data_IF_889622752919
#
_entry.id   IF_889622752919
#
_cell.length_a   1.000
_cell.length_b   1.000
_cell.length_c   1.000
_cell.angle_alpha   90.00
_cell.angle_beta   90.00
_cell.angle_gamma   90.00
#
_symmetry.space_group_name_H-M   'P 1'
#
loop_
_entity.id
_entity.type
_entity.pdbx_description
1 polymer ?
#
# COMPACT_ATOMS: atom_id res chain seq x y z
N UNK A 1 45.23 47.66 6.49
CA UNK A 1 45.35 46.53 5.87
C UNK A 1 44.34 46.14 5.29
N UNK A 2 44.34 46.16 3.73
CA UNK A 2 43.79 45.52 2.83
C UNK A 2 44.16 43.94 3.41
N UNK A 3 42.78 43.49 2.58
CA UNK A 3 42.10 43.38 1.42
C UNK A 3 40.52 42.73 1.51
N UNK A 4 39.34 43.55 0.59
CA UNK A 4 39.53 42.94 -0.56
C UNK A 4 39.08 41.94 -0.84
N UNK A 5 37.57 41.85 -1.02
CA UNK A 5 37.24 40.95 -2.61
C UNK A 5 35.74 40.99 -2.52
N UNK A 6 35.12 42.20 -3.37
CA UNK A 6 33.57 41.55 -3.95
C UNK A 6 33.80 40.81 -4.97
N UNK A 7 33.10 39.83 -5.57
CA UNK A 7 32.89 39.33 -6.83
C UNK A 7 30.82 39.06 -6.84
N UNK A 8 30.89 39.53 -8.17
CA UNK A 8 29.27 39.94 -8.84
C UNK A 8 28.41 38.54 -9.28
N UNK A 9 27.66 38.55 -9.07
CA UNK A 9 26.35 37.85 -9.87
C UNK A 9 27.36 36.76 -10.90
N UNK A 10 26.82 36.31 -11.22
CA UNK A 10 26.18 35.24 -12.27
C UNK A 10 24.25 34.57 -12.29
N UNK A 11 23.28 35.34 -13.13
CA UNK A 11 22.33 34.51 -13.01
C UNK A 11 22.44 34.09 -14.64
N UNK A 12 22.12 32.65 -14.26
CA UNK A 12 21.48 31.71 -15.33
C UNK A 12 20.89 30.81 -15.13
N UNK A 13 20.24 29.74 -15.38
CA UNK A 13 18.65 30.14 -16.70
C UNK A 13 17.59 28.99 -16.34
N UNK A 14 16.79 29.29 -16.89
CA UNK A 14 15.59 28.59 -16.41
C UNK A 14 15.13 27.19 -17.19
N UNK A 15 14.44 26.50 -16.63
CA UNK A 15 13.58 25.29 -17.27
C UNK A 15 13.73 24.21 -17.65
N UNK A 16 13.83 22.59 -18.10
CA UNK A 16 11.94 22.05 -17.96
C UNK A 16 11.76 21.57 -17.14
N UNK A 17 10.46 21.46 -16.41
CA UNK A 17 9.39 20.10 -16.02
C UNK A 17 9.49 19.12 -17.43
N UNK A 18 10.10 17.72 -17.33
CA UNK A 18 9.82 16.72 -17.88
C UNK A 18 9.89 15.58 -16.73
N UNK A 19 8.80 14.94 -16.74
CA UNK A 19 8.78 13.19 -16.79
C UNK A 19 9.45 12.59 -15.63
N UNK A 20 9.21 12.19 -14.31
CA UNK A 20 9.66 10.90 -14.05
C UNK A 20 8.26 9.76 -14.25
N UNK A 21 7.67 9.53 -15.34
CA UNK A 21 7.02 8.04 -14.66
C UNK A 21 8.11 7.04 -14.64
N UNK A 22 7.85 6.90 -13.39
CA UNK A 22 8.50 5.61 -12.46
C UNK A 22 8.10 4.61 -12.19
N UNK A 23 8.69 3.43 -13.87
CA UNK A 23 8.47 2.40 -13.94
C UNK A 23 7.77 1.97 -12.56
N UNK A 24 6.11 1.23 -12.25
CA UNK A 24 6.10 0.11 -11.93
C UNK A 24 6.87 -1.13 -11.94
N UNK A 25 7.83 -1.51 -11.66
CA UNK A 25 8.54 -3.11 -11.81
C UNK A 25 7.89 -3.89 -11.44
N UNK A 26 7.09 -4.42 -11.71
CA UNK A 26 6.72 -5.81 -11.25
C UNK A 26 7.34 -6.85 -11.05
N UNK A 27 8.05 -6.54 -9.41
CA UNK A 27 8.88 -7.43 -9.40
C UNK A 27 8.24 -8.83 -8.68
N UNK A 28 9.03 -9.89 -9.31
CA UNK A 28 8.90 -11.06 -9.65
C UNK A 28 8.37 -11.70 -8.71
N UNK A 29 7.08 -12.50 -8.75
CA UNK A 29 6.36 -13.45 -7.41
C UNK A 29 7.29 -14.62 -6.82
N UNK A 30 7.59 -14.66 -5.95
CA UNK A 30 7.84 -16.46 -6.06
C UNK A 30 6.85 -17.03 -5.98
N UNK A 31 7.38 -18.29 -6.75
CA UNK A 31 6.18 -19.45 -7.32
C UNK A 31 5.99 -20.20 -5.64
N UNK A 32 4.90 -19.91 -5.81
CA UNK A 32 3.93 -20.80 -5.12
C UNK A 32 3.03 -22.01 -5.77
N UNK A 33 3.18 -23.00 -5.49
CA UNK A 33 3.08 -24.30 -5.87
C UNK A 33 1.92 -24.40 -6.60
N UNK A 34 1.89 -24.29 -7.92
CA UNK A 34 0.15 -24.46 -8.94
C UNK A 34 -0.22 -25.36 -8.73
N UNK A 35 -1.59 -25.15 -7.24
CA UNK A 35 -2.17 -26.18 -7.31
C UNK A 35 -3.09 -24.65 -8.62
N UNK A 36 -3.92 -25.06 -9.96
CA UNK A 36 -4.37 -24.45 -10.91
C UNK A 36 -5.37 -23.09 -9.61
N UNK A 37 -4.82 -21.71 -10.40
CA UNK A 37 -5.24 -20.72 -10.21
C UNK A 37 -6.31 -20.38 -11.43
N UNK A 38 -7.46 -20.60 -11.01
CA UNK A 38 -8.19 -20.66 -12.15
C UNK A 38 -9.42 -19.06 -12.23
N UNK A 39 -8.81 -18.23 -11.66
CA UNK A 39 -9.19 -16.86 -11.68
C UNK A 39 -8.57 -15.35 -11.72
N UNK A 40 -9.25 -14.12 -11.20
CA UNK A 40 -8.14 -13.55 -11.33
C UNK A 40 -7.10 -13.41 -9.62
N UNK A 41 -5.90 -12.22 -10.13
CA UNK A 41 -4.72 -12.25 -8.90
C UNK A 41 -4.79 -10.89 -8.76
N UNK A 42 -4.57 -10.72 -6.97
CA UNK A 42 -4.12 -9.36 -6.67
C UNK A 42 -3.54 -9.16 -5.73
N UNK A 43 -2.55 -8.08 -6.16
CA UNK A 43 -1.33 -8.17 -4.89
C UNK A 43 -1.55 -6.61 -4.26
N UNK A 44 -1.47 -6.88 -2.61
CA UNK A 44 -1.44 -5.86 -1.62
C UNK A 44 0.52 -5.25 -1.38
N UNK A 45 0.61 -4.26 -1.22
CA UNK A 45 1.87 -3.80 -0.56
C UNK A 45 1.90 -3.14 1.03
N UNK A 46 1.72 -3.88 2.09
CA UNK A 46 1.88 -3.38 3.59
C UNK A 46 3.11 -2.44 3.33
N UNK A 47 2.87 -1.60 3.56
CA UNK A 47 3.84 -0.56 4.11
C UNK A 47 3.25 0.47 5.73
N UNK A 48 4.67 1.03 6.20
CA UNK A 48 3.73 2.23 7.12
C UNK A 48 3.11 3.20 6.34
N UNK A 49 1.98 3.94 7.29
CA UNK A 49 1.50 4.75 6.38
C UNK A 49 1.76 6.18 7.10
N UNK A 50 3.00 6.26 7.66
CA UNK A 50 3.68 7.33 8.07
C UNK A 50 5.69 6.96 8.54
N UNK A 51 6.43 7.47 8.48
CA UNK A 51 7.44 7.81 8.79
C UNK A 51 8.32 6.92 9.82
N UNK A 52 7.64 6.82 10.80
CA UNK A 52 7.80 6.50 12.41
C UNK A 52 7.43 4.59 12.28
N UNK A 53 6.13 4.17 11.40
CA UNK A 53 6.22 2.58 11.17
C UNK A 53 7.17 1.85 11.00
N UNK A 54 7.42 0.85 11.40
CA UNK A 54 7.83 -0.44 10.90
C UNK A 54 7.01 -1.89 9.89
N UNK A 55 5.95 -1.59 10.05
CA UNK A 55 5.00 -2.47 9.74
C UNK A 55 5.11 -3.07 8.18
N UNK A 56 5.72 -3.49 7.68
CA UNK A 56 6.15 -3.96 5.98
C UNK A 56 4.98 -5.63 6.12
N UNK A 57 5.23 -6.00 4.40
CA UNK A 57 4.53 -7.27 4.41
C UNK A 57 3.83 -7.23 2.89
N UNK A 58 3.19 -7.99 2.18
CA UNK A 58 2.37 -8.13 1.14
C UNK A 58 0.92 -9.18 1.32
N UNK A 59 0.17 -9.02 0.36
CA UNK A 59 -0.79 -9.92 0.52
C UNK A 59 -1.30 -10.70 -1.06
N UNK A 60 -1.18 -11.34 -0.98
CA UNK A 60 -1.93 -12.13 -2.61
C UNK A 60 -3.17 -12.73 -2.60
N UNK A 61 -3.69 -12.16 -3.21
CA UNK A 61 -5.20 -12.54 -3.59
C UNK A 61 -5.51 -13.60 -4.76
N UNK A 62 -5.53 -14.43 -4.32
CA UNK A 62 -6.05 -15.55 -5.51
C UNK A 62 -7.45 -16.29 -5.78
N UNK A 63 -8.35 -15.83 -7.02
CA UNK A 63 -9.64 -16.36 -6.80
C UNK A 63 -9.29 -17.83 -7.25
N UNK A 64 -10.13 -18.69 -6.55
CA UNK A 64 -10.27 -20.47 -6.80
C UNK A 64 -11.79 -20.59 -6.93
N UNK A 65 -12.25 -21.97 -7.02
CA UNK A 65 -13.20 -22.46 -7.54
C UNK A 65 -14.42 -22.22 -6.19
N UNK A 66 -14.13 -21.52 -4.96
CA UNK A 66 -14.95 -21.82 -4.05
C UNK A 66 -14.65 -20.31 -3.76
N UNK A 67 -13.91 -19.39 -3.70
CA UNK A 67 -13.85 -18.12 -3.19
C UNK A 67 -12.42 -17.78 -2.94
N UNK A 68 -12.00 -16.42 -2.77
CA UNK A 68 -11.24 -15.53 -2.70
C UNK A 68 -10.05 -16.52 -1.58
N UNK A 69 -9.12 -16.76 -2.00
CA UNK A 69 -7.95 -17.63 -1.09
C UNK A 69 -6.70 -15.78 -0.60
N UNK A 70 -6.75 -15.70 0.83
CA UNK A 70 -5.56 -14.59 0.52
C UNK A 70 -4.85 -14.81 1.89
N UNK A 71 -3.48 -14.71 1.05
CA UNK A 71 -2.18 -15.36 1.70
C UNK A 71 -1.52 -13.89 1.88
N UNK A 72 -1.13 -13.98 3.27
CA UNK A 72 -0.08 -12.39 3.76
C UNK A 72 0.68 -13.03 4.83
N UNK A 73 1.94 -12.10 4.49
CA UNK A 73 3.22 -12.20 5.25
C UNK A 73 3.35 -10.99 5.83
N UNK A 74 3.11 -10.56 6.97
CA UNK A 74 3.20 -9.60 8.06
C UNK A 74 4.10 -9.40 9.18
N UNK A 75 5.07 -8.39 8.79
CA UNK A 75 6.35 -8.15 9.35
C UNK A 75 6.58 -7.19 10.55
N UNK A 76 7.34 -7.25 11.19
CA UNK A 76 7.49 -6.42 12.46
C UNK A 76 6.10 -5.61 12.88
N UNK A 77 4.54 -6.63 13.05
CA UNK A 77 3.48 -5.87 13.38
C UNK A 77 3.83 -5.54 15.42
N UNK A 78 3.73 -4.15 15.07
CA UNK A 78 3.53 -3.50 16.49
C UNK A 78 2.23 -3.88 17.73
N UNK A 79 3.18 -3.75 18.42
CA UNK A 79 2.08 -4.77 19.74
C UNK A 79 1.72 -5.85 19.91
N UNK A 80 1.60 -6.79 20.84
CA UNK A 80 0.63 -8.08 21.04
C UNK A 80 -0.21 -7.71 21.10
N UNK A 81 -1.27 -9.32 20.23
CA UNK A 81 -2.61 -9.72 20.27
C UNK A 81 -3.22 -9.75 19.38
N UNK A 82 -4.55 -10.10 18.73
CA UNK A 82 -4.98 -9.94 17.99
C UNK A 82 -5.11 -8.55 17.11
N UNK A 83 -5.06 -8.48 15.67
CA UNK A 83 -5.07 -7.40 14.76
C UNK A 83 -6.22 -7.21 13.92
N UNK A 84 -6.87 -6.65 13.46
CA UNK A 84 -8.25 -6.42 12.26
C UNK A 84 -7.28 -6.46 11.13
N UNK A 85 -7.86 -6.91 10.09
CA UNK A 85 -7.64 -7.16 8.59
C UNK A 85 -8.74 -6.84 7.81
N UNK A 86 -9.03 -5.98 7.16
CA UNK A 86 -9.77 -5.42 6.29
C UNK A 86 -9.28 -4.47 4.47
N UNK A 87 -10.16 -4.50 4.07
CA UNK A 87 -10.18 -3.58 2.34
C UNK A 87 -10.92 -2.94 2.94
N UNK A 88 -10.16 -1.76 2.61
CA UNK A 88 -11.02 -0.20 2.33
C UNK A 88 -11.47 -0.34 0.90
N UNK A 89 -12.43 1.19 1.18
CA UNK A 89 -13.01 1.77 -0.22
C UNK A 89 -12.44 2.12 -0.88
N UNK A 90 -10.83 3.00 -0.83
CA UNK A 90 -10.00 3.43 -1.75
C UNK A 90 -8.58 3.40 -1.65
N UNK A 91 -8.04 3.05 -2.33
CA UNK A 91 -7.19 2.19 -2.66
C UNK A 91 -5.20 3.52 -2.02
N UNK A 92 -5.80 4.14 -1.48
CA UNK A 92 -4.44 5.39 -0.54
C UNK A 92 -4.64 5.13 1.08
N UNK A 93 -3.67 4.89 1.07
CA UNK A 93 -2.70 4.65 2.15
C UNK A 93 -2.23 6.02 3.17
N UNK A 94 -2.32 7.29 2.56
CA UNK A 94 -1.75 8.70 3.06
C UNK A 94 -2.34 9.32 4.57
N UNK A 95 -2.58 10.25 4.73
CA UNK A 95 -2.82 10.46 6.16
C UNK A 95 -3.23 9.71 7.14
N UNK A 96 -2.39 8.57 7.65
CA UNK A 96 -2.28 7.79 8.47
C UNK A 96 -2.56 7.06 8.51
N UNK A 97 -3.16 7.18 6.78
CA UNK A 97 -4.09 5.37 6.47
C UNK A 97 -6.14 6.07 6.39
N UNK A 98 -6.19 7.34 6.73
CA UNK A 98 -7.40 8.13 7.13
C UNK A 98 -7.94 8.02 5.38
N UNK A 99 -7.29 8.84 4.68
CA UNK A 99 -7.40 8.44 2.87
C UNK A 99 -8.23 7.50 2.30
N UNK A 100 -8.01 5.82 2.85
CA UNK A 100 -8.27 4.60 2.83
C UNK A 100 -9.65 4.61 2.37
N UNK A 101 -10.58 5.52 3.38
CA UNK A 101 -11.68 5.55 3.74
C UNK A 101 -12.43 4.84 4.71
N UNK A 102 -13.88 3.76 4.24
CA UNK A 102 -14.48 3.00 5.64
C UNK A 102 -13.93 1.52 5.12
N UNK A 103 -14.68 0.71 5.61
CA UNK A 103 -14.47 -0.84 5.27
C UNK A 103 -15.31 -0.90 3.44
N UNK A 104 -14.51 -1.78 2.97
CA UNK A 104 -15.24 -1.94 1.64
C UNK A 104 -16.47 -2.63 2.01
N UNK A 105 -17.56 -2.38 1.52
CA UNK A 105 -18.97 -2.65 1.91
C UNK A 105 -19.97 -2.77 0.89
N UNK A 106 -19.92 -3.27 -0.01
CA UNK A 106 -20.90 -2.92 -1.60
C UNK A 106 -22.06 -3.25 -1.13
N UNK A 107 -22.41 -3.94 -0.86
CA UNK A 107 -24.36 -3.87 -0.01
C UNK A 107 -24.07 -3.37 0.67
N UNK A 108 -23.83 -2.72 1.35
CA UNK A 108 -24.07 -1.16 2.43
C UNK A 108 -25.07 -2.12 3.77
N UNK A 109 -24.09 -2.82 4.34
CA UNK A 109 -24.97 -3.89 5.17
C UNK A 109 -24.15 -4.40 6.15
N UNK A 110 -24.50 -4.13 7.58
CA UNK A 110 -23.82 -4.52 8.27
C UNK A 110 -22.76 -5.72 8.69
N UNK A 111 -21.30 -5.60 9.28
CA UNK A 111 -20.62 -6.56 9.06
C UNK A 111 -20.10 -6.36 10.14
N UNK A 112 -18.80 -7.65 10.64
CA UNK A 112 -17.62 -7.61 11.58
C UNK A 112 -17.87 -8.86 12.47
N UNK A 113 -18.17 -8.98 13.65
CA UNK A 113 -18.48 -9.77 14.86
C UNK A 113 -19.25 -9.59 15.50
N UNK A 114 -20.64 -9.90 14.66
CA UNK A 114 -21.83 -9.66 15.15
C UNK A 114 -23.14 -11.04 14.71
N UNK A 115 -23.34 -11.58 15.67
CA UNK A 115 -23.90 -13.36 15.45
C UNK A 115 -25.01 -12.89 14.64
N UNK A 116 -25.97 -11.92 14.13
CA UNK A 116 -27.04 -11.60 13.23
C UNK A 116 -26.74 -10.39 12.36
N UNK A 117 -27.04 -10.60 11.24
CA UNK A 117 -27.59 -9.12 10.09
C UNK A 117 -26.20 -8.81 9.31
N UNK A 118 -24.91 -9.85 9.70
CA UNK A 118 -23.10 -9.82 9.01
C UNK A 118 -23.62 -10.42 7.76
N UNK A 119 -24.12 -9.97 6.54
CA UNK A 119 -24.00 -10.67 5.45
C UNK A 119 -22.83 -10.10 4.12
#
# INVERSE_FOLDING_TARGET
MEPANEVKEEVQTQKPADEVNAAVTHQQMPAVSAGAATGAVGYAKIQPTNDAGTLTGQVNFVEQKGGLQVDAEVFSVPGAGPHGFHIHEVGACHKNGDAAGGHYNPLAVKHGFLPKDGH
#
